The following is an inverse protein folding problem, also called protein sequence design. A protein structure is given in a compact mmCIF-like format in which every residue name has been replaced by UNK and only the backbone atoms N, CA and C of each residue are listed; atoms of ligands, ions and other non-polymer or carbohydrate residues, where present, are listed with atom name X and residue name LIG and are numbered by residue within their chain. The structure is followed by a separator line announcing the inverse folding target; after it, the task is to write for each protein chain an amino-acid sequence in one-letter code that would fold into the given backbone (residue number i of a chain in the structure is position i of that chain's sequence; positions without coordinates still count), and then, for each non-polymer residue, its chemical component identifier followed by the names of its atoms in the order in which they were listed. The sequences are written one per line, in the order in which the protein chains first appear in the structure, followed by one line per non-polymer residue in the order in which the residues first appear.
data_IF_383325306959
#
_entry.id   IF_383325306959
#
_cell.length_a   1.000
_cell.length_b   1.000
_cell.length_c   1.000
_cell.angle_alpha   90.00
_cell.angle_beta   90.00
_cell.angle_gamma   90.00
#
_symmetry.space_group_name_H-M   'P 1'
#
loop_
_entity.id
_entity.type
_entity.pdbx_description
1 polymer ?
#
# COMPACT_ATOMS: atom_id res chain seq x y z
N UNK A 1 10.64 6.11 50.29
CA UNK A 1 10.23 4.55 49.32
C UNK A 1 9.27 3.85 49.78
N UNK A 2 8.26 4.70 49.25
CA UNK A 2 6.83 3.62 49.75
C UNK A 2 5.97 3.23 48.49
N UNK A 3 5.38 1.85 49.01
CA UNK A 3 4.90 0.76 47.79
C UNK A 3 4.18 1.22 46.71
N UNK A 4 4.57 0.82 45.73
CA UNK A 4 3.69 0.16 44.73
C UNK A 4 2.61 -0.62 44.74
N UNK A 5 0.92 0.17 44.75
CA UNK A 5 0.15 -0.81 45.35
C UNK A 5 -0.09 -1.47 43.67
N UNK A 6 -0.47 -3.04 43.74
CA UNK A 6 -1.61 -3.34 42.92
C UNK A 6 -2.69 -3.20 42.30
N UNK A 7 -3.37 -2.26 41.62
CA UNK A 7 -4.97 -2.02 41.35
C UNK A 7 -4.81 -3.40 39.96
N UNK A 8 -5.78 -4.12 40.41
CA UNK A 8 -6.21 -5.30 39.50
C UNK A 8 -7.14 -5.11 38.46
N UNK A 9 -7.44 -5.81 37.69
CA UNK A 9 -8.00 -4.85 36.11
C UNK A 9 -9.53 -5.83 36.59
N UNK A 10 -10.21 -5.24 35.24
CA UNK A 10 -11.90 -5.58 34.91
C UNK A 10 -12.61 -4.59 35.59
N UNK A 11 -13.43 -3.51 34.55
CA UNK A 11 -15.22 -3.41 34.64
C UNK A 11 -15.37 -2.43 33.63
N UNK A 12 -15.30 -2.16 32.11
CA UNK A 12 -16.21 -1.14 31.46
C UNK A 12 -16.32 -2.41 30.04
N UNK A 13 -17.78 -3.04 30.19
CA UNK A 13 -18.32 -3.29 29.10
C UNK A 13 -19.67 -2.50 29.27
N UNK A 14 -19.53 -1.52 28.49
CA UNK A 14 -20.61 -0.90 27.50
C UNK A 14 -21.88 -2.10 27.25
N UNK A 15 -22.99 -2.39 27.75
CA UNK A 15 -23.53 -3.31 27.04
C UNK A 15 -24.44 -2.47 25.80
N UNK A 16 -24.29 -3.08 24.94
CA UNK A 16 -24.99 -2.32 23.62
C UNK A 16 -26.76 -2.83 23.59
N UNK A 17 -27.93 -1.73 23.86
CA UNK A 17 -28.90 -2.03 23.95
C UNK A 17 -29.57 -0.98 22.65
N UNK A 18 -30.13 -2.41 21.95
CA UNK A 18 -30.89 -2.03 20.63
C UNK A 18 -32.39 -1.42 21.10
N UNK A 19 -32.75 -0.44 20.52
CA UNK A 19 -34.33 -0.42 20.64
C UNK A 19 -35.06 -0.17 19.51
N UNK A 20 -35.21 -1.72 18.70
CA UNK A 20 -36.32 -2.07 17.99
C UNK A 20 -37.74 -2.43 18.98
N UNK A 21 -38.27 -1.15 19.27
CA UNK A 21 -39.87 -1.75 20.01
C UNK A 21 -39.76 -0.18 20.23
N UNK A 22 -40.91 0.34 19.43
CA UNK A 22 -42.13 1.51 19.84
C UNK A 22 -43.57 1.35 18.86
N UNK A 23 -44.17 0.66 19.33
CA UNK A 23 -45.40 0.50 18.62
C UNK A 23 -46.37 1.78 18.44
N UNK A 24 -46.72 1.48 17.65
CA UNK A 24 -47.69 2.60 16.67
C UNK A 24 -48.96 2.61 17.60
N UNK A 25 -49.62 3.69 18.11
CA UNK A 25 -51.05 4.00 18.65
C UNK A 25 -52.12 3.54 17.49
N UNK A 26 -53.69 3.39 17.88
CA UNK A 26 -54.57 3.71 16.34
C UNK A 26 -55.01 4.23 16.48
N UNK A 27 -55.00 4.54 14.88
CA UNK A 27 -55.97 5.37 14.39
C UNK A 27 -57.44 5.30 14.48
N UNK A 28 -57.97 6.65 14.95
CA UNK A 28 -59.73 6.98 14.97
C UNK A 28 -60.10 7.10 13.25
N UNK A 29 -60.94 6.41 12.75
CA UNK A 29 -61.50 7.18 11.57
C UNK A 29 -62.72 8.05 11.78
N UNK A 30 -62.21 9.28 10.96
CA UNK A 30 -63.31 10.02 10.82
C UNK A 30 -63.50 10.73 9.40
N UNK A 31 -64.00 10.31 8.63
CA UNK A 31 -64.91 10.65 7.52
C UNK A 31 -65.25 11.89 7.70
N UNK A 32 -64.65 12.55 6.58
CA UNK A 32 -65.11 14.12 6.56
C UNK A 32 -64.75 15.10 5.11
N UNK A 33 -65.51 15.17 4.04
CA UNK A 33 -64.98 15.66 2.78
C UNK A 33 -65.03 16.78 2.90
N UNK A 34 -64.43 17.82 2.65
CA UNK A 34 -64.11 18.97 2.52
C UNK A 34 -62.95 19.38 1.09
N UNK A 35 -63.09 19.88 -0.29
CA UNK A 35 -62.17 20.09 -1.36
C UNK A 35 -61.72 21.28 -1.46
N UNK A 36 -60.58 21.06 -1.80
CA UNK A 36 -59.95 22.30 -2.01
C UNK A 36 -58.79 23.02 -1.45
N UNK A 37 -57.40 22.66 -1.09
CA UNK A 37 -57.02 23.47 -2.07
C UNK A 37 -55.11 22.90 -2.09
N UNK A 38 -55.18 23.02 -3.60
CA UNK A 38 -53.92 22.83 -4.36
C UNK A 38 -53.39 24.40 -3.60
N UNK A 39 -52.09 24.09 -2.02
CA UNK A 39 -51.27 25.13 -1.94
C UNK A 39 -49.89 24.32 -2.07
N UNK A 40 -49.09 24.34 -3.16
CA UNK A 40 -47.77 24.18 -3.43
C UNK A 40 -47.05 24.49 -2.22
N UNK A 41 -46.72 23.56 -1.96
CA UNK A 41 -44.97 23.65 -0.33
C UNK A 41 -44.48 24.07 -0.97
N UNK A 42 -44.81 26.05 -0.86
CA UNK A 42 -43.64 26.81 -0.59
C UNK A 42 -43.44 27.22 0.99
N UNK A 43 -42.33 26.67 1.29
CA UNK A 43 -41.41 26.64 2.32
C UNK A 43 -42.11 27.59 3.39
N UNK A 44 -43.10 28.35 4.45
CA UNK A 44 -43.34 29.85 4.48
C UNK A 44 -42.36 30.49 5.25
N UNK A 45 -41.09 29.65 5.96
CA UNK A 45 -39.73 30.30 6.26
C UNK A 45 -38.71 31.42 5.13
N UNK A 46 -39.80 30.90 3.57
CA UNK A 46 -38.43 31.25 2.65
C UNK A 46 -39.25 32.74 2.34
N UNK A 47 -40.68 32.95 2.64
CA UNK A 47 -41.57 33.97 2.38
C UNK A 47 -41.65 35.23 3.22
N UNK A 48 -40.52 35.83 3.24
CA UNK A 48 -40.28 37.79 4.17
C UNK A 48 -40.59 37.24 5.33
N UNK A 49 -40.57 36.29 6.63
CA UNK A 49 -41.58 36.53 7.95
C UNK A 49 -40.51 38.07 8.67
N UNK A 50 -41.47 39.27 8.94
CA UNK A 50 -40.51 40.60 9.32
C UNK A 50 -39.74 40.17 10.65
N UNK A 51 -39.77 38.78 11.20
CA UNK A 51 -38.69 38.31 12.54
C UNK A 51 -37.16 38.37 11.79
N UNK A 52 -37.19 38.02 10.66
CA UNK A 52 -35.48 37.67 10.06
C UNK A 52 -35.31 38.71 9.52
N UNK A 53 -34.00 39.81 10.04
CA UNK A 53 -33.16 40.43 9.13
C UNK A 53 -32.77 40.02 8.02
N UNK A 54 -32.72 41.13 6.85
CA UNK A 54 -32.07 40.69 5.70
C UNK A 54 -30.97 40.13 5.44
N UNK A 55 -29.65 40.27 6.42
CA UNK A 55 -28.57 39.89 7.12
C UNK A 55 -28.76 38.45 7.57
N UNK A 56 -30.01 38.34 8.19
CA UNK A 56 -29.98 36.70 8.69
C UNK A 56 -30.54 36.15 7.58
N UNK A 57 -31.57 35.95 6.95
CA UNK A 57 -31.75 35.45 5.51
C UNK A 57 -30.66 35.45 4.51
N UNK A 58 -29.61 36.37 4.31
CA UNK A 58 -28.70 35.92 3.44
C UNK A 58 -27.66 35.29 3.98
N UNK A 59 -27.36 35.44 5.55
CA UNK A 59 -26.44 34.33 6.08
C UNK A 59 -26.64 33.18 6.27
N UNK A 60 -28.07 32.64 6.53
CA UNK A 60 -28.75 31.64 6.10
C UNK A 60 -29.00 30.68 4.50
N UNK A 61 -28.82 31.82 3.67
CA UNK A 61 -28.76 31.44 2.31
C UNK A 61 -27.47 31.00 1.77
N UNK A 62 -26.50 31.62 2.59
CA UNK A 62 -24.94 31.18 2.57
C UNK A 62 -24.28 30.21 3.29
N UNK A 63 -25.03 29.42 4.21
CA UNK A 63 -24.74 28.18 5.22
C UNK A 63 -25.51 27.60 4.61
N UNK A 64 -26.61 27.30 3.54
CA UNK A 64 -27.31 26.29 3.07
C UNK A 64 -26.68 26.15 2.04
N UNK A 65 -26.22 27.20 1.27
CA UNK A 65 -24.93 26.76 0.15
C UNK A 65 -23.89 26.41 0.24
N UNK A 66 -23.43 26.62 1.64
CA UNK A 66 -22.33 25.82 1.95
C UNK A 66 -22.26 24.51 2.20
N UNK A 67 -22.85 23.88 3.09
CA UNK A 67 -23.87 23.07 3.34
C UNK A 67 -23.90 21.57 1.88
N UNK A 68 -24.50 22.69 1.01
CA UNK A 68 -24.34 22.16 -0.08
C UNK A 68 -23.30 21.68 -0.56
N UNK A 69 -22.29 22.53 -0.40
CA UNK A 69 -20.83 22.13 -1.09
C UNK A 69 -20.26 21.43 -0.10
N UNK A 70 -20.25 21.43 1.01
CA UNK A 70 -20.06 20.59 1.89
C UNK A 70 -20.20 18.86 1.92
N UNK A 71 -21.11 18.73 1.21
CA UNK A 71 -22.16 17.66 1.10
C UNK A 71 -21.10 17.08 -0.64
N UNK A 72 -21.27 17.93 -1.49
CA UNK A 72 -20.60 18.00 -2.81
C UNK A 72 -19.14 17.16 -2.67
N UNK A 73 -18.85 17.67 -1.91
CA UNK A 73 -17.61 17.78 -1.86
C UNK A 73 -17.24 16.34 -0.98
N UNK A 74 -18.03 16.21 -0.14
CA UNK A 74 -17.88 15.13 0.62
C UNK A 74 -18.40 13.40 -0.23
N UNK A 75 -19.29 13.40 -0.87
CA UNK A 75 -19.62 12.98 -2.23
C UNK A 75 -18.64 12.32 -3.06
N UNK A 76 -18.13 13.50 -3.63
CA UNK A 76 -16.68 13.95 -4.02
C UNK A 76 -15.43 12.83 -3.96
N UNK A 77 -15.36 13.45 -2.65
CA UNK A 77 -13.92 12.61 -2.04
C UNK A 77 -14.17 10.76 -1.92
N UNK A 78 -15.45 11.02 -1.42
CA UNK A 78 -16.27 9.28 -1.52
C UNK A 78 -15.69 8.59 -2.44
N UNK A 79 -15.80 9.24 -3.50
CA UNK A 79 -15.96 8.92 -4.72
C UNK A 79 -14.89 8.30 -5.27
N UNK A 80 -13.83 9.52 -5.36
CA UNK A 80 -12.65 9.36 -5.09
C UNK A 80 -12.25 8.11 -4.50
N UNK A 81 -12.16 8.24 -3.49
CA UNK A 81 -11.62 7.45 -2.12
C UNK A 81 -12.29 5.92 -2.27
N UNK A 82 -13.27 5.61 -3.05
CA UNK A 82 -14.35 4.28 -3.53
C UNK A 82 -13.44 3.92 -4.70
N UNK A 83 -13.25 5.40 -5.31
CA UNK A 83 -13.16 4.78 -7.19
C UNK A 83 -11.45 3.82 -6.64
N UNK A 84 -11.02 2.96 -7.52
CA UNK A 84 -9.92 1.60 -7.31
C UNK A 84 -8.79 2.54 -7.97
N UNK A 85 -7.91 3.31 -6.76
CA UNK A 85 -6.39 3.58 -6.59
C UNK A 85 -5.44 1.93 -6.54
N UNK A 86 -6.28 0.82 -6.52
CA UNK A 86 -5.78 -0.45 -7.16
C UNK A 86 -5.29 -0.39 -8.27
N UNK A 87 -6.27 0.03 -9.45
CA UNK A 87 -5.58 -0.11 -11.00
C UNK A 87 -4.36 -0.26 -10.82
N UNK A 88 -4.11 1.67 -10.70
CA UNK A 88 -2.39 1.84 -11.08
C UNK A 88 -1.19 1.03 -10.11
N UNK A 89 -2.04 1.05 -8.88
CA UNK A 89 -1.07 0.63 -7.50
C UNK A 89 -1.00 -1.31 -8.36
N UNK A 90 -1.93 -1.80 -8.64
CA UNK A 90 -1.73 -3.53 -9.24
C UNK A 90 -0.61 -3.25 -10.43
N UNK A 91 -0.96 -2.10 -10.97
CA UNK A 91 0.17 -1.88 -12.32
C UNK A 91 1.68 -1.92 -11.93
N UNK A 92 1.89 -1.35 -10.73
CA UNK A 92 3.45 -0.90 -10.27
C UNK A 92 3.48 -2.75 -9.60
N UNK A 93 2.86 -3.29 -8.48
CA UNK A 93 2.94 -4.55 -7.98
C UNK A 93 3.09 -5.46 -9.80
N UNK A 94 2.62 -5.28 -9.91
CA UNK A 94 2.94 -6.44 -11.32
C UNK A 94 4.62 -6.00 -12.18
N UNK A 95 4.91 -4.48 -12.40
CA UNK A 95 5.70 -4.03 -12.93
C UNK A 95 6.82 -4.38 -11.88
N UNK A 96 6.86 -4.60 -10.80
CA UNK A 96 7.85 -4.74 -9.64
C UNK A 96 8.16 -6.12 -10.25
N UNK A 97 7.51 -7.48 -9.86
CA UNK A 97 7.27 -8.52 -9.76
C UNK A 97 8.11 -8.76 -11.07
N UNK A 98 7.58 -8.17 -12.46
CA UNK A 98 8.08 -8.15 -13.74
C UNK A 98 9.82 -7.88 -13.91
N UNK A 99 10.47 -7.11 -13.23
CA UNK A 99 11.35 -6.30 -13.44
C UNK A 99 12.55 -7.29 -12.24
N UNK A 100 11.63 -7.14 -10.80
CA UNK A 100 12.47 -8.25 -10.33
C UNK A 100 13.24 -9.51 -10.80
N UNK A 101 11.77 -10.31 -11.37
CA UNK A 101 12.34 -11.56 -11.89
C UNK A 101 13.54 -11.28 -13.23
N UNK A 102 13.15 -10.36 -14.15
CA UNK A 102 14.25 -9.92 -14.98
C UNK A 102 15.83 -9.76 -14.63
N UNK A 103 15.67 -8.83 -13.60
CA UNK A 103 17.21 -8.29 -12.78
C UNK A 103 17.12 -9.77 -11.91
N UNK A 104 17.10 -10.75 -11.77
CA UNK A 104 17.41 -11.85 -11.44
C UNK A 104 17.67 -12.54 -11.91
N UNK A 105 17.25 -12.92 -13.17
CA UNK A 105 17.55 -13.75 -14.24
C UNK A 105 19.20 -13.23 -15.01
N UNK A 106 18.95 -11.82 -14.88
CA UNK A 106 20.11 -10.91 -15.60
C UNK A 106 21.59 -11.07 -14.38
N UNK A 107 21.27 -10.89 -13.01
CA UNK A 107 21.98 -11.14 -12.32
C UNK A 107 22.65 -12.64 -12.08
N UNK A 108 21.89 -13.88 -12.19
CA UNK A 108 22.01 -14.86 -12.44
C UNK A 108 23.38 -15.00 -13.33
N UNK A 109 22.64 -14.67 -14.51
CA UNK A 109 23.54 -14.87 -15.58
C UNK A 109 25.03 -14.45 -15.78
N UNK A 110 25.04 -13.05 -14.89
CA UNK A 110 26.05 -12.33 -15.06
C UNK A 110 27.09 -12.93 -14.28
N UNK A 111 26.52 -13.46 -12.92
CA UNK A 111 27.24 -14.15 -12.05
C UNK A 111 27.83 -15.85 -12.46
N UNK A 112 27.10 -16.42 -13.22
CA UNK A 112 27.63 -17.73 -13.99
C UNK A 112 28.39 -17.53 -14.81
N UNK A 113 28.49 -16.04 -15.84
CA UNK A 113 29.66 -16.14 -16.45
C UNK A 113 30.81 -15.38 -16.09
N UNK A 114 30.64 -14.32 -15.21
CA UNK A 114 32.00 -14.12 -14.42
C UNK A 114 32.87 -15.50 -13.56
N UNK A 115 31.95 -15.91 -13.07
CA UNK A 115 32.36 -17.11 -12.35
C UNK A 115 33.06 -18.25 -12.99
N UNK A 116 32.45 -18.82 -14.20
CA UNK A 116 33.01 -19.54 -15.07
C UNK A 116 34.26 -18.70 -15.59
N UNK A 117 34.51 -17.66 -16.22
CA UNK A 117 35.50 -17.28 -16.65
C UNK A 117 37.03 -17.14 -15.34
N UNK A 118 36.70 -16.82 -14.19
CA UNK A 118 37.09 -16.63 -13.27
C UNK A 118 38.00 -18.10 -13.06
N UNK A 119 37.57 -19.39 -13.04
CA UNK A 119 37.36 -20.27 -12.74
C UNK A 119 38.26 -21.21 -14.07
N UNK A 120 37.86 -20.76 -15.33
CA UNK A 120 38.35 -21.03 -16.17
C UNK A 120 40.73 -20.49 -16.62
N UNK A 121 40.65 -19.31 -15.95
CA UNK A 121 41.75 -18.61 -15.89
C UNK A 121 42.46 -19.48 -14.68
N UNK A 122 42.33 -19.15 -14.03
CA UNK A 122 42.50 -19.94 -12.63
C UNK A 122 43.16 -21.58 -12.89
N UNK A 123 42.70 -22.28 -13.60
CA UNK A 123 42.84 -23.57 -14.43
C UNK A 123 44.00 -23.55 -15.45
N UNK A 124 43.98 -22.18 -16.47
CA UNK A 124 44.97 -22.35 -17.49
C UNK A 124 46.38 -21.70 -16.71
N UNK A 125 46.29 -21.18 -15.34
CA UNK A 125 47.47 -20.47 -14.91
C UNK A 125 48.05 -22.03 -14.50
N UNK A 126 47.30 -22.83 -13.68
CA UNK A 126 47.63 -24.25 -13.09
C UNK A 126 48.02 -24.90 -13.71
N UNK A 127 47.49 -25.11 -15.08
CA UNK A 127 48.10 -25.96 -16.22
C UNK A 127 49.76 -25.68 -16.39
N UNK A 128 49.94 -24.14 -17.05
CA UNK A 128 51.12 -23.42 -17.21
C UNK A 128 52.07 -23.76 -16.13
N UNK A 129 51.83 -23.86 -14.69
CA UNK A 129 52.56 -23.81 -13.63
C UNK A 129 53.21 -25.44 -13.44
N UNK A 130 52.26 -26.23 -13.63
CA UNK A 130 52.29 -27.64 -14.00
C UNK A 130 53.61 -28.28 -14.92
N UNK A 131 52.99 -27.81 -16.16
CA UNK A 131 53.77 -27.75 -17.41
C UNK A 131 55.38 -27.20 -17.23
N UNK A 132 55.43 -26.02 -16.99
CA UNK A 132 56.94 -25.79 -16.48
C UNK A 132 57.35 -26.24 -15.09
N UNK A 133 57.10 -26.57 -14.27
CA UNK A 133 57.61 -27.35 -13.47
C UNK A 133 58.10 -28.83 -13.89
N UNK A 134 57.22 -29.57 -14.37
CA UNK A 134 57.53 -30.86 -15.41
C UNK A 134 58.55 -30.37 -16.24
N UNK A 135 58.69 -29.45 -17.03
CA UNK A 135 59.67 -28.93 -17.91
C UNK A 135 61.19 -28.36 -17.14
N UNK A 136 61.27 -28.39 -15.97
CA UNK A 136 61.87 -27.55 -15.09
C UNK A 136 62.92 -29.01 -14.65
N UNK A 137 61.78 -30.02 -13.87
CA UNK A 137 62.50 -31.24 -13.79
C UNK A 137 63.14 -32.01 -14.83
N UNK A 138 62.91 -31.92 -15.94
CA UNK A 138 63.48 -32.79 -16.81
C UNK A 138 64.51 -32.46 -17.23
N UNK A 139 64.39 -31.09 -17.73
CA UNK A 139 65.55 -30.30 -17.60
C UNK A 139 66.95 -30.63 -16.63
N UNK A 140 66.29 -30.34 -15.40
CA UNK A 140 67.26 -31.20 -14.39
C UNK A 140 67.84 -32.66 -14.02
N UNK A 141 67.17 -33.23 -14.69
CA UNK A 141 67.55 -34.55 -14.99
C UNK A 141 68.54 -34.91 -16.12
N UNK A 142 68.38 -33.90 -17.26
CA UNK A 142 69.17 -34.50 -18.05
C UNK A 142 70.40 -33.25 -18.08
N UNK A 143 70.76 -32.66 -17.14
CA UNK A 143 71.90 -31.64 -16.81
C UNK A 143 72.55 -32.18 -15.55
N UNK A 144 72.00 -33.22 -14.83
CA UNK A 144 72.63 -33.89 -14.26
C UNK A 144 73.69 -35.30 -14.72
N UNK A 145 72.99 -35.93 -15.49
CA UNK A 145 73.53 -36.70 -16.09
C UNK A 145 74.85 -36.79 -16.44
N UNK A 146 74.90 -35.60 -17.58
CA UNK A 146 76.12 -34.75 -18.44
C UNK A 146 77.16 -34.35 -17.15
N UNK A 147 76.90 -33.89 -16.40
CA UNK A 147 77.68 -33.76 -14.93
C UNK A 147 78.75 -34.85 -14.47
N UNK A 148 78.01 -36.38 -14.32
CA UNK A 148 78.15 -37.60 -13.92
C UNK A 148 79.19 -38.23 -15.04
N UNK A 149 79.03 -37.62 -15.96
CA UNK A 149 80.05 -38.47 -17.21
C UNK A 149 81.44 -37.61 -17.59
N UNK A 150 81.75 -37.06 -16.96
CA UNK A 150 81.82 -36.20 -17.78
C UNK A 150 83.45 -35.92 -16.63
N UNK A 151 83.69 -36.90 -15.97
CA UNK A 151 84.97 -37.25 -14.65
C UNK A 151 85.36 -39.31 -14.68
N UNK A 152 85.66 -39.54 -16.62
CA UNK A 152 86.64 -40.22 -15.82
C UNK A 152 87.64 -39.92 -16.66
#
# INVERSE_FOLDING_TARGET
MSAFAPEDPDDYSYAETDPAETSTPPIPDQAGDEPSHGHGHSNPLLGSDPLVSDLEQEVLEEYTRLLRNVNQLSDKVADLAGSPASMPLDGLRLLERKTATVCTLLKASVYSIVLQQQIWNENEEQQQQQQSEAQFQDQQYQHGYDEDVTFQ
#
